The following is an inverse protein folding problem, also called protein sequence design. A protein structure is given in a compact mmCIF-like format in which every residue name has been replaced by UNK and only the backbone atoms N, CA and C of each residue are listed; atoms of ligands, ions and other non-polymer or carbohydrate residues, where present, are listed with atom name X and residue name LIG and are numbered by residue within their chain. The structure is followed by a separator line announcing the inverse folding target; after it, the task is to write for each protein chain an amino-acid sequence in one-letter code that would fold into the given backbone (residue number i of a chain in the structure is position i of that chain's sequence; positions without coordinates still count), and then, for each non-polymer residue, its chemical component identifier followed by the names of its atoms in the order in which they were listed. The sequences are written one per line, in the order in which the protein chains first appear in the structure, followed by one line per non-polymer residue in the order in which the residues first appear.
data_IF_031121780910
#
_entry.id   IF_031121780910
#
_cell.length_a   1.000
_cell.length_b   1.000
_cell.length_c   1.000
_cell.angle_alpha   90.00
_cell.angle_beta   90.00
_cell.angle_gamma   90.00
#
_symmetry.space_group_name_H-M   'P 1'
#
loop_
_entity.id
_entity.type
_entity.pdbx_description
1 polymer ?
#
# COMPACT_ATOMS: atom_id res chain seq x y z
N UNK A 1 -4.19 -9.14 -17.56
CA UNK A 1 -3.48 -8.34 -16.56
C UNK A 1 -4.54 -7.60 -16.15
N UNK A 2 -5.32 -7.60 -14.91
CA UNK A 2 -6.39 -7.12 -14.41
C UNK A 2 -6.40 -5.40 -14.23
N UNK A 3 -7.20 -4.51 -14.77
CA UNK A 3 -7.02 -3.25 -14.36
C UNK A 3 -7.39 -2.99 -13.03
N UNK A 4 -7.23 -3.66 -12.14
CA UNK A 4 -7.32 -3.24 -10.11
C UNK A 4 -6.11 -3.10 -9.95
N UNK A 5 -4.86 -3.23 -10.89
CA UNK A 5 -3.64 -2.38 -10.10
C UNK A 5 -3.79 -1.33 -9.56
N UNK A 6 -3.22 -0.99 -8.54
CA UNK A 6 -2.90 0.44 -7.72
C UNK A 6 -1.80 1.17 -8.46
N UNK A 7 -0.23 -0.02 -8.58
CA UNK A 7 0.47 0.73 -9.64
C UNK A 7 -0.07 1.66 -10.83
N UNK A 8 -0.78 0.73 -11.52
CA UNK A 8 -1.16 1.49 -12.39
C UNK A 8 -2.02 3.16 -12.78
N UNK A 9 -2.33 3.10 -11.36
CA UNK A 9 -3.10 4.66 -10.56
C UNK A 9 -2.31 5.52 -10.13
N UNK A 10 -0.95 5.31 -10.15
CA UNK A 10 0.55 6.26 -9.87
C UNK A 10 0.77 7.13 -11.20
N UNK A 11 -0.02 6.95 -12.08
CA UNK A 11 0.32 7.78 -13.25
C UNK A 11 -1.16 9.18 -13.59
N UNK A 12 -0.30 10.22 -14.05
CA UNK A 12 -1.01 11.24 -14.10
C UNK A 12 -2.42 10.71 -15.30
N UNK A 13 -3.81 11.58 -14.80
CA UNK A 13 -4.79 10.97 -16.15
C UNK A 13 -4.72 9.90 -17.08
N UNK A 14 -4.60 8.64 -15.77
CA UNK A 14 -4.70 7.81 -16.42
C UNK A 14 -5.74 6.54 -15.42
N UNK A 15 -6.58 7.13 -14.92
CA UNK A 15 -7.14 6.55 -13.76
C UNK A 15 -8.02 5.35 -14.59
N UNK A 16 -8.92 4.64 -13.82
CA UNK A 16 -9.62 3.00 -14.20
C UNK A 16 -10.08 3.00 -15.36
N UNK A 17 -10.78 4.69 -16.46
CA UNK A 17 -11.46 4.33 -17.88
C UNK A 17 -10.24 4.82 -18.71
N UNK A 18 -9.28 5.42 -18.40
CA UNK A 18 -8.26 6.00 -19.14
C UNK A 18 -6.56 5.43 -19.25
N UNK A 19 -6.27 4.22 -19.03
CA UNK A 19 -5.21 3.41 -18.55
C UNK A 19 -4.71 2.85 -19.88
N UNK A 20 -3.63 3.10 -20.50
CA UNK A 20 -2.88 3.25 -21.52
C UNK A 20 -1.16 1.94 -21.22
N UNK A 21 -1.17 1.40 -21.29
CA UNK A 21 0.34 0.81 -21.17
C UNK A 21 1.07 1.27 -21.84
N UNK A 22 0.89 1.81 -22.91
CA UNK A 22 2.36 2.29 -23.83
C UNK A 22 2.73 3.88 -23.11
N UNK A 23 1.32 4.18 -23.23
CA UNK A 23 1.24 5.59 -22.34
C UNK A 23 1.97 5.78 -21.16
N UNK A 24 1.52 5.01 -19.60
CA UNK A 24 2.16 4.37 -18.85
C UNK A 24 3.76 4.42 -18.66
N UNK A 25 4.39 3.30 -19.69
CA UNK A 25 5.80 3.29 -19.53
C UNK A 25 6.43 4.55 -20.32
N UNK A 26 5.81 5.15 -21.14
CA UNK A 26 6.03 6.88 -21.49
C UNK A 26 6.02 7.97 -20.38
N UNK A 27 5.13 7.63 -19.96
CA UNK A 27 4.65 8.77 -18.66
C UNK A 27 5.69 8.65 -17.51
N UNK A 28 5.95 9.53 -16.43
CA UNK A 28 6.59 10.05 -15.33
C UNK A 28 4.88 9.75 -14.54
N UNK A 29 5.50 9.05 -13.47
CA UNK A 29 4.57 8.45 -12.17
C UNK A 29 4.19 9.56 -10.67
N UNK A 30 3.66 9.20 -10.39
CA UNK A 30 3.43 9.89 -9.16
C UNK A 30 4.80 10.10 -8.26
N UNK A 31 5.86 9.15 -8.10
CA UNK A 31 6.99 8.82 -7.44
C UNK A 31 7.98 9.84 -8.35
N UNK A 32 8.05 9.71 -9.50
CA UNK A 32 9.06 10.78 -10.19
C UNK A 32 8.53 11.97 -10.01
N UNK A 33 7.32 12.84 -10.05
CA UNK A 33 6.98 14.05 -9.82
C UNK A 33 7.15 14.65 -8.30
N UNK A 34 7.03 13.49 -7.70
CA UNK A 34 7.88 14.12 -5.97
C UNK A 34 8.71 14.00 -5.72
N UNK A 35 9.96 13.39 -6.79
CA UNK A 35 11.16 13.51 -6.99
C UNK A 35 11.79 14.78 -7.37
N UNK A 36 11.14 15.18 -8.40
CA UNK A 36 11.21 16.00 -9.26
C UNK A 36 11.67 17.20 -8.42
N UNK A 37 10.70 17.35 -7.00
CA UNK A 37 10.11 18.49 -6.26
C UNK A 37 11.67 18.76 -4.97
N UNK A 38 12.53 17.70 -5.08
CA UNK A 38 13.65 17.52 -4.55
C UNK A 38 13.68 16.36 -2.76
N UNK A 39 12.51 16.05 -2.79
CA UNK A 39 12.19 14.78 -2.19
C UNK A 39 13.20 13.44 -2.56
N UNK A 40 13.89 13.14 -1.15
CA UNK A 40 14.78 11.73 -1.02
C UNK A 40 13.63 10.55 -1.14
N UNK A 41 13.97 10.04 -2.21
CA UNK A 41 12.91 8.68 -2.33
C UNK A 41 13.78 7.33 -2.48
N UNK A 42 12.96 6.58 -2.14
CA UNK A 42 13.02 5.10 -1.59
C UNK A 42 12.02 4.15 -2.08
N UNK A 43 12.35 3.23 -2.99
CA UNK A 43 11.22 2.12 -2.85
C UNK A 43 11.80 0.36 -2.41
N UNK A 44 11.27 0.11 -1.38
CA UNK A 44 11.17 -1.30 -1.11
C UNK A 44 10.03 -2.07 -1.43
N UNK A 45 10.61 -3.65 -1.74
CA UNK A 45 10.13 -4.15 -2.39
C UNK A 45 10.21 -5.75 -2.26
N UNK A 46 8.72 -5.99 -1.30
CA UNK A 46 8.39 -7.35 -1.26
C UNK A 46 7.22 -8.26 -1.98
N UNK A 47 7.04 -7.78 -3.12
CA UNK A 47 6.28 -8.68 -4.09
C UNK A 47 6.19 -8.59 -5.42
N UNK A 48 7.66 -8.41 -5.51
CA UNK A 48 8.06 -9.77 -6.98
C UNK A 48 8.30 -8.35 -8.23
N UNK A 49 7.91 -6.91 -7.50
CA UNK A 49 8.20 -5.84 -8.57
C UNK A 49 7.20 -4.86 -8.94
N UNK A 50 7.81 -3.61 -8.99
CA UNK A 50 7.07 -2.24 -8.85
C UNK A 50 6.27 -2.19 -10.53
N UNK A 51 5.96 -3.12 -11.12
CA UNK A 51 5.13 -2.95 -12.35
C UNK A 51 5.46 -1.30 -13.57
N UNK A 52 6.66 -0.83 -12.76
CA UNK A 52 7.27 0.30 -13.41
C UNK A 52 7.12 1.24 -12.54
N UNK A 53 6.47 1.67 -11.58
CA UNK A 53 5.78 2.53 -10.49
C UNK A 53 7.39 3.00 -9.75
N UNK A 54 8.36 2.27 -9.51
CA UNK A 54 9.11 2.84 -8.96
C UNK A 54 10.93 3.05 -10.04
N UNK A 55 10.43 2.71 -11.23
CA UNK A 55 11.68 2.77 -12.49
C UNK A 55 12.82 3.47 -12.15
N UNK A 56 12.61 4.76 -11.70
CA UNK A 56 13.53 5.69 -11.92
C UNK A 56 13.82 6.13 -10.46
N UNK A 57 13.69 5.50 -9.61
CA UNK A 57 13.76 5.83 -7.91
C UNK A 57 14.32 4.81 -7.12
N UNK A 58 15.78 5.17 -5.94
CA UNK A 58 16.16 4.35 -5.69
C UNK A 58 15.56 3.39 -5.00
N UNK A 59 15.65 1.91 -5.15
CA UNK A 59 14.54 0.68 -5.11
C UNK A 59 15.32 -0.43 -3.95
N UNK A 60 15.01 -0.85 -2.82
CA UNK A 60 15.68 -1.91 -2.53
C UNK A 60 14.16 -3.15 -2.37
N UNK A 61 14.84 -4.43 -3.22
CA UNK A 61 14.36 -5.52 -2.95
C UNK A 61 14.44 -6.67 -2.51
N UNK A 62 13.49 -7.18 -1.35
CA UNK A 62 14.05 -7.81 -0.72
C UNK A 62 14.24 -9.53 -1.46
N UNK A 63 15.51 -9.94 -0.72
CA UNK A 63 16.00 -11.22 -0.79
C UNK A 63 15.66 -12.40 0.21
N UNK A 64 14.28 -12.84 -0.25
CA UNK A 64 14.29 -14.40 0.47
C UNK A 64 14.92 -15.05 0.89
N UNK A 65 16.24 -15.30 0.24
CA UNK A 65 17.56 -16.02 1.30
C UNK A 65 17.92 -15.42 1.62
N UNK A 66 18.00 -13.84 1.84
CA UNK A 66 19.13 -13.55 3.20
C UNK A 66 18.68 -13.46 4.41
N UNK A 67 17.38 -13.74 4.88
CA UNK A 67 17.03 -13.77 6.66
C UNK A 67 15.96 -15.23 6.47
N UNK A 68 16.42 -16.25 6.80
CA UNK A 68 15.93 -17.25 7.77
C UNK A 68 15.40 -16.95 9.11
N UNK A 69 15.45 -15.95 9.53
CA UNK A 69 14.07 -15.86 10.20
C UNK A 69 13.12 -15.18 10.02
N UNK A 70 12.93 -14.28 8.38
CA UNK A 70 12.11 -13.26 8.30
C UNK A 70 11.30 -13.99 6.52
N UNK A 71 12.52 -15.09 6.23
CA UNK A 71 11.70 -15.63 4.81
C UNK A 71 11.90 -17.06 4.80
N UNK A 72 11.62 -17.89 3.67
CA UNK A 72 11.55 -19.17 3.75
C UNK A 72 12.30 -19.74 2.52
N UNK A 73 13.11 -18.90 2.14
CA UNK A 73 13.76 -19.03 0.72
C UNK A 73 12.96 -18.53 -0.69
N UNK A 74 11.56 -18.21 -0.27
CA UNK A 74 10.71 -17.64 -1.77
C UNK A 74 9.84 -16.50 -1.72
N UNK A 75 9.88 -16.66 -0.08
CA UNK A 75 9.11 -15.04 -0.01
C UNK A 75 9.46 -14.87 1.93
N UNK A 76 8.81 -13.82 1.85
CA UNK A 76 9.39 -13.26 2.87
C UNK A 76 7.86 -12.02 3.66
N UNK A 77 8.49 -12.37 5.17
CA UNK A 77 7.01 -11.23 5.75
C UNK A 77 7.34 -10.04 5.98
N UNK A 78 6.33 -9.58 5.81
CA UNK A 78 6.46 -7.64 5.38
C UNK A 78 7.08 -7.08 6.73
N UNK A 79 7.14 -7.71 7.91
CA UNK A 79 8.12 -7.14 9.06
C UNK A 79 9.36 -6.85 8.27
N UNK A 80 10.39 -7.84 7.57
CA UNK A 80 11.19 -7.20 6.48
C UNK A 80 11.69 -5.80 6.72
N UNK A 81 10.22 -5.58 5.93
CA UNK A 81 10.27 -4.11 5.61
C UNK A 81 10.77 -2.87 5.99
N UNK A 82 10.40 -3.55 7.16
CA UNK A 82 11.12 -2.67 8.14
C UNK A 82 12.64 -2.24 8.99
N UNK A 83 13.15 -3.25 8.65
CA UNK A 83 14.51 -3.35 8.67
C UNK A 83 15.60 -2.55 8.05
N UNK A 84 16.36 -2.02 8.83
CA UNK A 84 17.10 -0.98 8.12
C UNK A 84 17.24 0.60 7.93
N UNK A 85 15.63 0.57 7.98
CA UNK A 85 14.59 1.94 7.90
C UNK A 85 15.56 3.12 8.26
N UNK A 86 15.77 3.06 9.77
CA UNK A 86 16.67 4.07 10.30
C UNK A 86 17.88 4.48 9.61
N UNK A 87 18.76 3.30 9.26
CA UNK A 87 19.87 3.85 8.75
C UNK A 87 19.51 4.68 7.35
N UNK A 88 18.54 3.89 6.06
CA UNK A 88 18.16 4.53 5.49
C UNK A 88 17.58 5.53 5.36
N UNK A 89 16.64 6.17 6.14
CA UNK A 89 16.76 7.35 6.81
C UNK A 89 17.68 8.69 7.00
N UNK A 90 18.29 7.96 7.88
CA UNK A 90 19.84 8.69 8.18
C UNK A 90 20.80 9.17 6.86
N UNK A 91 20.78 8.14 5.79
CA UNK A 91 21.39 8.56 4.88
C UNK A 91 20.85 9.45 3.69
N UNK A 92 19.59 9.83 4.12
CA UNK A 92 18.87 10.92 3.45
C UNK A 92 18.66 12.12 3.69
N UNK A 93 19.16 13.29 3.02
CA UNK A 93 19.12 14.92 3.50
C UNK A 93 17.30 15.73 2.92
N UNK A 94 16.88 16.65 3.66
CA UNK A 94 15.85 16.97 3.45
C UNK A 94 14.62 16.12 3.79
N UNK A 95 13.27 16.33 2.83
CA UNK A 95 12.23 15.58 2.97
C UNK A 95 12.47 14.40 2.44
N UNK A 96 11.78 13.39 3.09
CA UNK A 96 11.82 11.86 2.65
C UNK A 96 10.71 11.34 1.98
N UNK A 97 10.33 10.59 0.91
CA UNK A 97 9.41 9.50 0.82
C UNK A 97 9.64 7.89 0.88
N UNK A 98 8.95 7.28 1.66
CA UNK A 98 9.41 5.77 1.60
C UNK A 98 8.49 5.09 1.07
N UNK A 99 8.24 4.19 -0.55
CA UNK A 99 7.37 3.65 -0.50
C UNK A 99 7.24 2.08 -0.15
N UNK A 100 6.25 1.34 0.77
CA UNK A 100 6.51 -0.16 0.96
C UNK A 100 6.15 -1.23 -0.01
N UNK A 101 6.72 -1.43 -0.87
CA UNK A 101 5.52 -2.70 -1.56
C UNK A 101 5.08 -3.67 -1.06
N UNK A 102 4.54 -4.17 -0.35
CA UNK A 102 4.24 -5.17 0.63
C UNK A 102 3.85 -6.68 -0.34
N UNK A 103 3.61 -7.64 0.12
CA UNK A 103 3.49 -8.77 -0.25
C UNK A 103 1.76 -9.39 0.44
N UNK A 104 1.53 -8.53 1.38
CA UNK A 104 0.33 -8.42 1.97
C UNK A 104 -0.43 -9.45 2.12
N UNK A 105 -1.84 -9.56 2.18
CA UNK A 105 -2.36 -10.74 2.35
C UNK A 105 -2.65 -11.53 0.70
N UNK A 106 -2.11 -11.35 0.05
CA UNK A 106 -1.38 -12.25 -1.85
C UNK A 106 -1.41 -13.80 -1.16
N UNK A 107 -2.74 -14.49 -2.21
CA UNK A 107 -2.67 -15.56 -2.30
C UNK A 107 -2.02 -15.88 -3.40
N UNK A 108 -2.41 -18.00 -3.54
CA UNK A 108 -3.18 -18.67 -2.72
C UNK A 108 -2.12 -19.39 -1.42
N UNK A 109 -0.92 -18.46 -1.40
CA UNK A 109 -0.09 -18.83 -0.10
C UNK A 109 -0.82 -18.21 1.20
N UNK A 110 -1.35 -18.33 1.79
CA UNK A 110 -1.55 -17.05 2.67
C UNK A 110 -1.13 -17.71 3.56
N UNK A 111 -1.55 -18.88 4.14
CA UNK A 111 -0.25 -19.62 5.61
C UNK A 111 1.17 -18.89 5.67
N UNK A 112 1.30 -18.63 4.44
CA UNK A 112 3.24 -17.90 4.39
C UNK A 112 3.47 -16.81 4.82
N UNK A 113 2.26 -15.76 4.82
CA UNK A 113 2.07 -14.29 4.77
C UNK A 113 2.38 -14.02 6.09
N UNK A 114 2.35 -14.54 7.42
CA UNK A 114 2.60 -14.47 8.47
C UNK A 114 3.93 -15.64 9.21
N UNK A 115 4.18 -15.07 10.46
CA UNK A 115 4.97 -15.69 10.98
C UNK A 115 4.01 -16.74 11.74
N UNK A 116 4.68 -17.81 12.66
CA UNK A 116 3.73 -18.55 13.50
C UNK A 116 2.91 -18.06 14.90
N UNK A 117 3.60 -17.05 14.94
CA UNK A 117 2.69 -16.16 16.34
C UNK A 117 2.05 -15.44 15.99
N UNK A 118 1.59 -15.41 14.80
CA UNK A 118 0.42 -14.93 14.46
C UNK A 118 -0.75 -15.36 14.04
N UNK A 119 -0.25 -17.03 14.27
CA UNK A 119 -1.34 -18.12 13.93
C UNK A 119 -2.93 -17.76 14.86
N UNK A 120 -3.53 -16.83 15.08
CA UNK A 120 -4.53 -16.60 16.33
C UNK A 120 -6.24 -17.34 16.21
N UNK A 121 -5.99 -17.20 14.72
CA UNK A 121 -6.96 -17.97 13.82
C UNK A 121 -6.97 -19.82 13.34
N UNK A 122 -7.72 -20.46 14.11
CA UNK A 122 -7.63 -21.76 13.71
C UNK A 122 -8.99 -22.34 13.62
N UNK A 123 -9.18 -23.57 12.89
CA UNK A 123 -8.03 -24.12 11.87
C UNK A 123 -7.68 -23.23 10.50
N UNK A 124 -6.49 -23.74 10.57
CA UNK A 124 -5.91 -22.93 9.09
C UNK A 124 -5.61 -23.97 8.05
N UNK A 125 -5.67 -23.37 6.35
CA UNK A 125 -5.21 -23.68 5.67
C UNK A 125 -3.98 -23.64 4.81
N UNK A 126 -2.99 -24.39 5.34
CA UNK A 126 -1.95 -24.37 4.95
C UNK A 126 -1.50 -25.17 3.50
N UNK A 127 -2.73 -24.76 2.57
CA UNK A 127 -2.11 -25.61 1.54
C UNK A 127 -1.68 -24.49 0.64
N UNK A 128 -1.96 -24.29 -0.91
CA UNK A 128 -1.87 -23.63 -2.09
C UNK A 128 -2.97 -23.95 -2.89
N UNK A 129 -3.80 -25.16 -2.96
CA UNK A 129 -4.91 -25.67 -3.54
C UNK A 129 -6.23 -25.03 -2.51
N UNK A 130 -6.15 -24.10 -1.95
CA UNK A 130 -7.41 -23.39 -1.15
C UNK A 130 -8.65 -23.81 -1.23
N UNK A 131 -9.20 -23.90 -3.07
CA UNK A 131 -10.45 -24.82 -2.90
C UNK A 131 -10.76 -26.25 -2.09
N UNK A 132 -9.38 -26.91 -1.97
CA UNK A 132 -9.58 -28.07 -1.01
C UNK A 132 -9.78 -27.91 0.88
N UNK A 133 -9.56 -26.88 0.69
CA UNK A 133 -9.86 -26.09 2.27
C UNK A 133 -11.61 -26.09 2.76
N UNK A 134 -11.68 -26.14 3.52
CA UNK A 134 -12.82 -25.51 4.27
C UNK A 134 -12.75 -24.20 4.45
N UNK A 135 -14.36 -23.54 4.53
CA UNK A 135 -14.79 -22.16 3.87
C UNK A 135 -13.75 -21.40 5.54
N UNK A 136 -14.23 -22.10 6.55
CA UNK A 136 -13.55 -21.52 7.90
C UNK A 136 -11.69 -21.27 8.23
N UNK A 137 -11.25 -22.75 7.70
CA UNK A 137 -10.14 -22.68 7.55
C UNK A 137 -9.13 -21.46 6.69
N UNK A 138 -9.80 -21.63 5.42
CA UNK A 138 -9.78 -20.49 4.70
C UNK A 138 -9.66 -18.67 5.27
N UNK A 139 -11.22 -18.85 5.46
CA UNK A 139 -11.54 -17.45 5.80
C UNK A 139 -10.21 -17.10 7.62
N UNK A 140 -9.92 -18.62 7.98
CA UNK A 140 -9.36 -17.81 9.34
C UNK A 140 -7.75 -17.90 9.27
N UNK A 141 -6.91 -18.37 7.78
CA UNK A 141 -5.74 -18.22 7.25
C UNK A 141 -5.46 -17.01 6.58
N UNK A 142 -6.47 -16.36 6.08
CA UNK A 142 -6.76 -14.64 5.53
C UNK A 142 -6.88 -14.10 6.22
N UNK A 143 -7.73 -14.31 7.90
CA UNK A 143 -7.82 -13.16 9.02
C UNK A 143 -6.13 -12.89 9.65
N UNK A 144 -5.34 -14.32 9.52
CA UNK A 144 -4.56 -14.16 10.40
C UNK A 144 -3.55 -13.22 9.22
N UNK A 145 -3.26 -13.19 8.02
CA UNK A 145 -2.81 -12.58 7.01
C UNK A 145 -3.00 -11.03 7.43
N UNK A 146 -4.20 -10.22 7.19
CA UNK A 146 -4.70 -9.00 7.81
C UNK A 146 -4.12 -8.70 9.29
N UNK A 147 -4.22 -9.39 10.32
CA UNK A 147 -4.04 -9.18 11.68
C UNK A 147 -2.58 -9.02 11.31
N UNK A 148 -2.10 -9.86 10.98
CA UNK A 148 0.25 -9.48 10.55
C UNK A 148 0.12 -8.44 10.23
N UNK A 149 -0.28 -7.98 8.74
CA UNK A 149 -0.43 -6.47 8.47
C UNK A 149 -0.47 -5.49 8.71
N UNK A 150 -1.87 -5.76 9.77
CA UNK A 150 -2.23 -4.56 10.77
C UNK A 150 -1.02 -3.92 11.63
N UNK A 151 -0.46 -5.62 12.59
CA UNK A 151 1.03 -5.55 12.95
C UNK A 151 1.80 -4.31 12.51
N UNK A 152 2.42 -4.36 11.07
CA UNK A 152 3.38 -4.05 10.55
C UNK A 152 2.87 -2.89 10.20
N UNK A 153 1.73 -2.07 10.18
CA UNK A 153 1.50 -0.67 10.34
C UNK A 153 1.59 0.08 11.39
N UNK A 154 1.42 -0.68 12.25
CA UNK A 154 1.39 -0.33 13.64
C UNK A 154 2.89 0.34 14.33
N UNK A 155 3.48 -1.09 13.92
CA UNK A 155 5.16 -0.63 14.17
C UNK A 155 5.94 0.57 13.45
N UNK A 156 4.90 0.66 11.83
CA UNK A 156 5.62 1.40 11.27
C UNK A 156 4.90 2.67 12.32
N UNK A 157 3.80 2.94 12.49
CA UNK A 157 3.46 4.19 12.83
C UNK A 157 4.39 4.48 14.20
N UNK A 158 4.34 3.44 15.03
CA UNK A 158 5.71 3.62 16.45
C UNK A 158 6.77 4.15 15.75
N UNK A 159 7.51 3.96 14.84
CA UNK A 159 8.73 4.51 14.03
C UNK A 159 8.51 6.00 13.27
N UNK A 160 6.91 5.91 12.71
CA UNK A 160 6.98 7.54 12.67
C UNK A 160 7.01 8.65 13.83
N UNK A 161 6.31 7.95 14.86
CA UNK A 161 6.60 8.69 16.53
C UNK A 161 7.55 8.90 16.94
N UNK A 162 9.15 8.06 16.34
CA UNK A 162 10.13 8.27 17.02
C UNK A 162 10.67 9.34 16.33
N UNK A 163 10.21 10.06 15.18
CA UNK A 163 10.84 11.13 14.56
C UNK A 163 10.01 12.11 14.75
N UNK A 164 8.99 12.10 14.67
CA UNK A 164 8.33 13.37 15.15
C UNK A 164 8.69 14.42 15.46
N UNK A 165 9.77 14.09 16.60
CA UNK A 165 10.28 15.29 17.09
C UNK A 165 11.27 16.07 15.96
N UNK A 166 11.73 15.72 14.81
CA UNK A 166 12.67 16.03 13.66
C UNK A 166 12.06 16.12 12.47
N UNK A 167 10.78 15.45 12.03
CA UNK A 167 9.61 15.73 10.79
C UNK A 167 8.56 15.73 11.47
N UNK A 168 8.14 16.24 10.46
CA UNK A 168 6.40 15.79 10.35
C UNK A 168 5.98 14.79 9.83
N UNK A 169 5.67 13.83 10.02
CA UNK A 169 5.54 12.31 9.37
C UNK A 169 3.95 12.03 9.49
N UNK A 170 3.70 11.74 7.92
CA UNK A 170 2.12 10.84 7.42
C UNK A 170 2.74 9.38 7.14
N UNK A 171 1.83 8.45 7.24
CA UNK A 171 1.67 7.08 6.82
C UNK A 171 -0.14 7.31 6.15
N UNK A 172 -0.07 6.59 4.73
CA UNK A 172 -0.83 6.86 4.16
C UNK A 172 -0.57 4.93 3.41
N UNK A 173 -1.28 4.32 4.13
CA UNK A 173 -1.71 2.87 3.34
C UNK A 173 -2.62 2.99 2.74
N UNK A 174 -2.71 1.80 1.10
CA UNK A 174 -3.78 1.51 0.86
C UNK A 174 -3.59 -0.05 0.68
N UNK A 175 -4.70 -0.88 0.41
CA UNK A 175 -4.45 -2.16 -0.49
C UNK A 175 -4.37 -1.66 -1.96
N UNK A 176 -3.97 -2.44 -2.78
CA UNK A 176 -4.66 -2.61 -4.64
C UNK A 176 -5.60 -3.20 -4.65
N UNK A 177 -6.02 -4.29 -4.51
CA UNK A 177 -6.99 -5.06 -4.34
C UNK A 177 -7.44 -5.83 -3.11
N UNK A 178 -8.67 -6.61 -2.94
CA UNK A 178 -9.34 -7.68 -2.21
C UNK A 178 -9.05 -9.08 -2.86
N UNK A 179 -9.45 -9.98 -1.93
CA UNK A 179 -9.32 -11.45 -2.14
C UNK A 179 -10.64 -11.99 -2.02
N UNK A 180 -11.32 -12.78 -3.22
CA UNK A 180 -12.60 -13.73 -3.05
C UNK A 180 -12.17 -14.81 -2.34
N UNK A 181 -12.58 -15.04 -1.24
CA UNK A 181 -12.52 -17.00 -0.43
C UNK A 181 -13.38 -18.17 -0.91
N UNK A 182 -13.87 -17.71 -1.71
CA UNK A 182 -15.31 -18.68 -2.22
C UNK A 182 -16.73 -18.29 -2.88
N UNK A 183 -16.54 -16.60 -2.42
CA UNK A 183 -17.87 -16.33 -2.60
C UNK A 183 -18.60 -16.43 -4.02
N UNK A 184 -19.63 -17.31 -4.19
CA UNK A 184 -20.06 -17.35 -5.85
C UNK A 184 -19.06 -18.22 -6.45
N UNK A 185 -18.68 -19.33 -5.78
CA UNK A 185 -17.26 -20.39 -6.34
C UNK A 185 -15.77 -18.97 -6.99
N UNK A 186 -15.96 -17.99 -6.46
CA UNK A 186 -14.63 -17.20 -6.78
C UNK A 186 -13.10 -17.57 -5.98
N UNK A 187 -12.54 -17.50 -6.01
CA UNK A 187 -11.41 -17.55 -5.56
C UNK A 187 -10.31 -16.20 -5.94
N UNK A 188 -9.25 -16.05 -5.03
CA UNK A 188 -8.33 -14.79 -5.38
C UNK A 188 -8.54 -13.51 -5.92
N UNK A 189 -7.97 -12.83 -6.34
CA UNK A 189 -8.17 -11.71 -7.72
C UNK A 189 -8.14 -12.00 -8.72
N UNK A 190 -8.45 -10.47 -9.79
CA UNK A 190 -7.92 -10.98 -11.39
C UNK A 190 -9.29 -10.61 -12.09
N UNK A 191 -10.45 -10.80 -11.31
CA UNK A 191 -11.80 -11.02 -11.78
C UNK A 191 -12.20 -9.89 -12.92
N UNK A 192 -12.31 -9.64 -14.09
CA UNK A 192 -12.84 -8.37 -14.45
C UNK A 192 -13.58 -7.14 -13.81
N UNK A 193 -13.10 -6.06 -13.42
CA UNK A 193 -13.61 -5.11 -12.29
C UNK A 193 -15.35 -5.05 -12.83
N UNK A 194 -15.94 -5.57 -13.75
CA UNK A 194 -17.29 -5.10 -13.85
C UNK A 194 -17.96 -6.52 -13.36
N UNK A 195 -17.56 -7.36 -13.02
CA UNK A 195 -17.45 -8.66 -12.86
C UNK A 195 -17.04 -9.07 -11.79
N UNK A 196 -16.22 -7.95 -10.98
CA UNK A 196 -15.34 -8.42 -9.95
C UNK A 196 -16.33 -7.59 -8.50
N UNK A 197 -16.62 -9.01 -7.58
CA UNK A 197 -17.45 -8.90 -6.26
C UNK A 197 -16.62 -7.77 -5.41
N UNK A 198 -17.42 -7.45 -4.66
CA UNK A 198 -17.03 -6.11 -3.68
C UNK A 198 -15.21 -6.59 -2.67
N UNK A 199 -15.48 -8.20 -2.31
CA UNK A 199 -14.14 -8.33 -2.02
C UNK A 199 -13.57 -8.16 -2.34
N UNK A 200 -13.37 -8.26 -3.36
CA UNK A 200 -11.67 -7.48 -5.15
C UNK A 200 -11.88 -6.85 -5.08
N UNK A 201 -12.60 -5.58 -4.56
CA UNK A 201 -12.33 -4.23 -4.96
C UNK A 201 -12.88 -3.10 -3.97
N UNK A 202 -13.60 -3.58 -3.22
CA UNK A 202 -13.40 -2.53 -1.76
C UNK A 202 -12.39 -3.05 -0.85
N UNK A 203 -11.81 -1.63 -0.59
CA UNK A 203 -10.27 -2.51 -0.07
C UNK A 203 -9.78 -1.15 1.45
N UNK A 204 -9.09 -1.51 2.09
CA UNK A 204 -9.26 -0.69 3.32
C UNK A 204 -7.66 0.80 2.83
N UNK A 205 -8.12 1.74 2.99
CA UNK A 205 -7.35 3.01 3.17
C UNK A 205 -7.25 3.65 4.46
N UNK A 206 -6.27 3.51 5.22
CA UNK A 206 -5.67 4.14 6.04
C UNK A 206 -4.62 5.28 6.38
N UNK A 207 -4.53 6.31 6.78
CA UNK A 207 -4.12 7.91 6.87
C UNK A 207 -4.06 7.74 8.63
N UNK A 208 -2.20 8.04 8.70
CA UNK A 208 -1.90 8.36 10.30
C UNK A 208 -1.03 9.38 10.02
N UNK A 209 -0.79 10.75 10.51
CA UNK A 209 0.26 12.11 10.49
C UNK A 209 0.12 12.28 12.14
N UNK A 210 1.20 12.77 12.39
CA UNK A 210 1.79 13.43 13.64
C UNK A 210 0.99 14.81 13.40
N UNK A 211 0.98 14.61 15.08
CA UNK A 211 0.13 16.36 15.31
C UNK A 211 0.93 17.27 14.61
N UNK A 212 2.16 17.84 14.70
CA UNK A 212 3.14 18.74 14.12
C UNK A 212 3.00 18.46 12.31
N UNK A 213 2.51 17.69 11.56
CA UNK A 213 2.24 17.07 10.16
C UNK A 213 1.06 17.98 10.05
N UNK A 214 0.02 17.78 10.84
CA UNK A 214 -1.57 17.76 10.78
C UNK A 214 -1.42 19.61 11.29
N UNK A 215 -0.96 20.28 12.03
CA UNK A 215 -1.05 21.91 11.75
C UNK A 215 0.19 22.22 11.21
N UNK A 216 1.15 22.00 10.49
CA UNK A 216 1.98 22.70 9.44
C UNK A 216 0.72 22.55 8.02
N UNK A 217 0.09 21.14 7.76
CA UNK A 217 -0.79 21.55 6.91
C UNK A 217 -2.45 21.99 6.63
N UNK A 218 -2.45 22.37 7.94
CA UNK A 218 -4.06 22.65 8.62
C UNK A 218 -5.27 22.01 8.15
N UNK A 219 -4.60 20.80 8.71
CA UNK A 219 -5.67 19.38 8.52
C UNK A 219 -6.58 19.13 9.71
N UNK A 220 -8.45 19.41 9.19
CA UNK A 220 -9.01 19.13 10.06
C UNK A 220 -9.59 17.99 10.10
N UNK A 221 -9.04 16.94 11.23
CA UNK A 221 -9.35 15.27 11.42
C UNK A 221 -11.22 15.68 11.24
N UNK A 222 -11.77 16.61 11.96
CA UNK A 222 -13.81 16.37 12.24
C UNK A 222 -13.92 16.11 10.43
N UNK A 223 -13.19 17.39 9.49
CA UNK A 223 -13.88 17.14 8.50
C UNK A 223 -13.10 15.81 7.38
N UNK A 224 -12.15 15.31 7.76
CA UNK A 224 -11.63 14.04 7.33
C UNK A 224 -12.35 13.01 7.65
N UNK A 225 -12.86 12.81 9.25
CA UNK A 225 -13.47 11.87 9.39
C UNK A 225 -14.96 11.64 9.17
N UNK A 226 -15.53 13.20 8.99
CA UNK A 226 -16.50 13.41 8.13
C UNK A 226 -16.86 12.77 6.51
N UNK A 227 -15.99 13.18 5.53
CA UNK A 227 -15.90 12.47 4.43
C UNK A 227 -15.44 11.23 4.36
N UNK A 228 -15.06 10.10 5.31
CA UNK A 228 -14.61 9.00 5.18
C UNK A 228 -15.65 8.40 5.44
N UNK A 229 -16.51 8.52 6.16
CA UNK A 229 -17.88 8.09 6.35
C UNK A 229 -18.60 8.62 5.62
N UNK A 230 -18.95 8.81 4.92
CA UNK A 230 -20.13 9.83 3.84
C UNK A 230 -19.47 9.50 2.36
N UNK A 231 -18.25 9.65 2.23
CA UNK A 231 -17.92 9.88 0.74
C UNK A 231 -17.16 8.81 0.25
N UNK A 232 -17.33 8.18 -1.32
CA UNK A 232 -16.75 7.13 -2.01
C UNK A 232 -15.50 7.86 -2.56
N UNK A 233 -14.02 7.18 -2.13
CA UNK A 233 -13.45 7.59 -2.69
C UNK A 233 -12.37 6.08 -3.47
N UNK A 234 -11.55 5.98 -4.69
CA UNK A 234 -10.97 5.33 -5.21
C UNK A 234 -9.54 5.21 -4.92
N UNK A 235 -8.36 4.25 -6.04
CA UNK A 235 -7.32 4.72 -6.09
C UNK A 235 -7.19 5.48 -6.99
N UNK A 236 -7.77 6.36 -7.89
CA UNK A 236 -7.86 7.40 -8.50
C UNK A 236 -7.45 8.72 -8.30
N UNK A 237 -7.64 8.63 -6.61
CA UNK A 237 -7.83 9.49 -5.69
C UNK A 237 -6.21 9.68 -5.25
N UNK A 238 -5.59 8.71 -5.12
CA UNK A 238 -4.36 8.62 -4.43
C UNK A 238 -2.97 9.78 -4.83
N UNK A 239 -2.83 9.53 -6.42
CA UNK A 239 -2.35 10.08 -7.13
C UNK A 239 -2.06 11.91 -6.35
N UNK A 240 -3.42 12.55 -7.11
CA UNK A 240 -3.44 13.80 -6.63
C UNK A 240 -3.38 14.26 -5.06
N UNK A 241 -4.13 13.03 -4.21
CA UNK A 241 -4.02 13.46 -2.82
C UNK A 241 -2.46 13.23 -1.85
N UNK A 242 -1.77 12.50 -2.49
CA UNK A 242 -0.39 12.17 -2.38
C UNK A 242 0.71 13.71 -2.86
N UNK A 243 0.47 14.34 -3.99
CA UNK A 243 1.07 15.37 -4.00
C UNK A 243 0.43 16.40 -3.78
N UNK A 244 -0.77 16.53 -3.36
CA UNK A 244 -1.36 17.52 -2.07
C UNK A 244 -0.90 17.47 -0.52
N UNK A 245 -0.60 16.31 0.12
CA UNK A 245 0.37 16.56 0.93
C UNK A 245 1.67 16.88 0.68
N UNK A 246 2.18 16.76 -0.50
CA UNK A 246 3.51 17.79 -0.78
C UNK A 246 3.33 19.46 -0.69
N UNK A 247 2.24 19.58 -1.19
CA UNK A 247 2.16 20.94 -1.78
C UNK A 247 2.29 20.88 -2.70
N UNK A 248 2.86 19.77 -3.83
CA UNK A 248 3.39 19.85 -5.20
C UNK A 248 2.33 20.72 -5.98
N UNK A 249 2.63 21.99 -6.66
CA UNK A 249 1.57 22.48 -7.62
C UNK A 249 2.34 21.88 -9.11
N UNK A 250 2.05 21.07 -9.80
CA UNK A 250 1.25 21.23 -11.20
C UNK A 250 0.57 20.83 -12.19
N UNK A 251 1.05 20.88 -13.53
CA UNK A 251 -0.74 20.72 -14.46
C UNK A 251 -1.12 19.58 -14.34
N UNK A 252 -0.84 18.18 -13.64
CA UNK A 252 -1.62 17.10 -13.45
C UNK A 252 -2.23 17.36 -12.01
N UNK A 253 -2.07 17.69 -11.35
CA UNK A 253 -2.98 18.10 -9.53
C UNK A 253 -3.82 17.93 -10.26
N UNK A 254 -5.35 17.33 -9.61
CA UNK A 254 -6.64 17.86 -9.75
C UNK A 254 -7.11 17.76 -8.58
N UNK A 255 -7.74 19.07 -8.12
CA UNK A 255 -8.12 19.28 -6.21
C UNK A 255 -9.25 18.62 -5.84
N UNK A 256 -9.82 18.23 -6.74
CA UNK A 256 -11.39 17.45 -7.06
C UNK A 256 -10.65 15.68 -6.82
N UNK A 257 -9.64 15.42 -7.05
CA UNK A 257 -9.19 14.03 -6.51
C UNK A 257 -8.07 13.91 -5.39
N UNK A 258 -8.15 15.24 -4.96
CA UNK A 258 -7.45 15.43 -3.68
C UNK A 258 -8.08 15.10 -2.56
N UNK A 259 -8.31 13.84 -1.54
CA UNK A 259 -9.18 13.95 0.08
C UNK A 259 -9.24 14.26 0.17
N UNK A 260 -7.65 15.20 0.58
CA UNK A 260 -7.42 16.57 1.62
C UNK A 260 -7.87 17.53 1.35
N UNK A 261 -8.00 18.05 -0.15
CA UNK A 261 -8.07 19.63 -0.35
C UNK A 261 -9.15 19.95 0.29
N UNK A 262 -10.42 19.33 0.31
CA UNK A 262 -11.43 20.32 1.14
C UNK A 262 -11.21 20.63 2.88
N UNK A 263 -10.28 19.90 3.25
CA UNK A 263 -9.93 19.76 4.59
C UNK A 263 -8.97 20.45 5.44
N UNK A 264 -8.36 21.11 4.58
CA UNK A 264 -7.03 22.21 4.78
C UNK A 264 -7.81 23.37 4.25
#
# INVERSE_FOLDING_TARGET
MGRNDLLIRTFPNMGRKHYDAERAANSEGLMDVVQKTGVSMLWKENDGGCKGACKRIPTIEIDPKADAKQCDGETCYDGVMLENVDDEISKKSGDKLIAFHFIGSHGPTYYRRYPPEFRHYMPECARSDIENCTQEQLVNTYDNTVRYTDYVLAQMIEKLKQYSDRYNTVLVYVSDHGESLGESGLYLHGTPYKLAPDQQTHVPMQVWMSPGFRAEKHIDLTCLKNNAAHNSYSHDNLFSSVLGLWDISTTVYDPNSDIFHSCR
#
